data_IF_133521698855
#
_entry.id   IF_133521698855
#
_cell.length_a   1.000
_cell.length_b   1.000
_cell.length_c   1.000
_cell.angle_alpha   90.00
_cell.angle_beta   90.00
_cell.angle_gamma   90.00
#
_symmetry.space_group_name_H-M   'P 1'
#
loop_
_entity.id
_entity.type
_entity.pdbx_description
1 polymer ?
#
# COMPACT_ATOMS: atom_id res chain seq x y z
N UNK A 1 14.99 21.19 0.07
CA UNK A 1 14.99 20.55 1.53
C UNK A 1 13.58 20.52 2.30
N UNK A 2 13.63 22.03 2.68
CA UNK A 2 11.80 22.41 3.22
C UNK A 2 10.80 22.39 3.11
N UNK A 3 10.89 22.39 1.34
CA UNK A 3 9.78 21.70 0.45
C UNK A 3 9.32 20.66 0.51
N UNK A 4 9.92 19.80 0.37
CA UNK A 4 9.88 18.21 1.20
C UNK A 4 9.43 18.08 2.13
N UNK A 5 10.14 18.17 3.14
CA UNK A 5 9.52 18.07 4.39
C UNK A 5 7.90 18.98 4.94
N UNK A 6 7.75 19.77 4.24
CA UNK A 6 6.42 20.63 4.40
C UNK A 6 5.00 19.77 3.52
N UNK A 7 5.91 19.08 2.27
CA UNK A 7 4.89 18.31 1.82
C UNK A 7 4.76 16.95 2.09
N UNK A 8 5.12 16.65 3.51
CA UNK A 8 5.15 15.41 4.02
C UNK A 8 4.61 15.22 5.40
N UNK A 9 4.36 16.55 5.99
CA UNK A 9 3.91 16.92 6.93
C UNK A 9 2.13 16.49 7.37
N UNK A 10 1.62 16.60 6.00
CA UNK A 10 0.24 16.73 5.64
C UNK A 10 -0.35 16.74 4.16
N UNK A 11 0.06 14.83 3.79
CA UNK A 11 0.15 15.00 2.50
C UNK A 11 -1.23 14.94 1.68
N UNK A 12 -2.47 15.28 2.98
CA UNK A 12 -3.37 15.48 2.38
C UNK A 12 -3.51 17.13 1.85
N UNK A 13 -3.02 18.02 2.55
CA UNK A 13 -3.08 19.24 1.79
C UNK A 13 -2.09 19.70 1.23
N UNK A 14 -1.48 18.79 0.57
CA UNK A 14 -0.90 18.77 -0.63
C UNK A 14 -0.38 17.89 -1.55
N UNK A 15 -0.99 18.62 -3.32
CA UNK A 15 -0.64 17.46 -4.35
C UNK A 15 0.76 16.79 -4.44
N UNK A 16 1.64 17.43 -3.94
CA UNK A 16 2.75 17.02 -4.20
C UNK A 16 3.01 15.55 -3.12
N UNK A 17 2.50 16.13 -2.23
CA UNK A 17 2.59 15.19 -0.86
C UNK A 17 1.49 14.12 -1.07
N UNK A 18 0.38 14.34 -1.62
CA UNK A 18 -0.81 12.81 -1.83
C UNK A 18 0.10 11.79 -2.88
N UNK A 19 1.29 12.70 -4.18
CA UNK A 19 0.92 11.78 -4.73
C UNK A 19 2.16 11.16 -4.58
N UNK A 20 3.66 11.42 -3.86
CA UNK A 20 4.56 10.89 -3.33
C UNK A 20 4.32 9.86 -2.46
N UNK A 21 3.09 10.06 -1.67
CA UNK A 21 2.16 9.31 -0.51
C UNK A 21 1.98 7.89 -1.29
N UNK A 22 1.30 8.23 -2.34
CA UNK A 22 0.34 7.37 -3.68
C UNK A 22 1.27 6.37 -4.11
N UNK A 23 2.61 7.17 -4.29
CA UNK A 23 3.73 6.52 -4.88
C UNK A 23 4.06 5.42 -4.23
N UNK A 24 4.63 5.94 -3.36
CA UNK A 24 5.20 5.05 -1.92
C UNK A 24 4.09 3.36 -1.51
N UNK A 25 3.22 3.81 -1.48
CA UNK A 25 1.97 2.87 -1.37
C UNK A 25 1.38 1.99 -2.67
N UNK A 26 1.66 2.49 -3.83
CA UNK A 26 1.58 1.33 -5.19
C UNK A 26 3.02 0.44 -5.13
N UNK A 27 4.03 1.28 -4.81
CA UNK A 27 5.12 0.65 -4.96
C UNK A 27 5.17 -0.73 -3.69
N UNK A 28 4.87 -0.05 -2.67
CA UNK A 28 4.39 -1.30 -1.37
C UNK A 28 3.58 -2.52 -1.90
N UNK A 29 2.50 -1.89 -1.90
CA UNK A 29 1.15 -2.76 -2.48
C UNK A 29 1.65 -3.69 -3.78
N UNK A 30 2.37 -3.77 -4.30
CA UNK A 30 3.40 -4.35 -5.84
C UNK A 30 4.38 -4.98 -5.23
N UNK A 31 5.04 -4.56 -4.21
CA UNK A 31 5.82 -5.51 -3.91
C UNK A 31 5.65 -6.61 -2.58
N UNK A 32 4.70 -6.35 -1.89
CA UNK A 32 3.65 -7.46 -1.39
C UNK A 32 3.14 -8.61 -1.79
N UNK A 33 2.13 -7.77 -3.28
CA UNK A 33 1.78 -8.63 -3.51
C UNK A 33 2.42 -10.02 -4.54
N UNK A 34 3.79 -9.39 -4.82
CA UNK A 34 4.69 -10.28 -5.76
C UNK A 34 5.51 -10.99 -4.07
N UNK A 35 5.99 -10.69 -3.60
CA UNK A 35 5.69 -11.28 -2.37
C UNK A 35 4.99 -12.57 -1.93
N UNK A 36 4.25 -12.20 -1.83
CA UNK A 36 2.86 -13.38 -1.46
C UNK A 36 2.98 -13.92 -2.34
N UNK A 37 2.91 -13.43 -4.21
CA UNK A 37 2.54 -14.73 -4.97
C UNK A 37 3.92 -15.45 -5.19
N UNK A 38 4.81 -15.09 -4.94
CA UNK A 38 6.07 -16.03 -4.97
C UNK A 38 6.33 -17.11 -3.78
N UNK A 39 5.52 -16.50 -2.72
CA UNK A 39 5.58 -18.02 -1.54
C UNK A 39 4.70 -18.66 -1.68
N UNK A 40 3.42 -18.05 -2.22
CA UNK A 40 2.44 -19.12 -2.47
C UNK A 40 2.99 -20.34 -3.54
N UNK A 41 2.64 -21.26 -3.06
CA UNK A 41 3.46 -22.39 -3.84
C UNK A 41 2.12 -23.04 -4.82
N UNK A 42 2.76 -23.47 -6.01
CA UNK A 42 1.70 -23.37 -7.15
C UNK A 42 0.51 -24.61 -7.34
N UNK A 43 0.64 -25.29 -6.24
CA UNK A 43 0.06 -26.81 -5.91
C UNK A 43 -1.34 -26.18 -5.19
N UNK A 44 -1.64 -24.73 -4.59
CA UNK A 44 -2.80 -24.22 -3.60
C UNK A 44 -3.81 -24.04 -5.06
N UNK A 45 -5.43 -24.37 -4.86
CA UNK A 45 -6.38 -24.29 -5.21
C UNK A 45 -6.29 -21.99 -5.16
N UNK A 46 -6.44 -22.33 -6.97
CA UNK A 46 -6.53 -20.81 -7.58
C UNK A 46 -7.43 -19.49 -6.01
N UNK A 47 -8.48 -20.27 -5.67
CA UNK A 47 -9.92 -19.52 -4.77
C UNK A 47 -8.65 -19.19 -3.46
N UNK A 48 -7.93 -20.00 -3.10
CA UNK A 48 -7.18 -19.26 -1.59
C UNK A 48 -6.06 -18.58 -2.14
N UNK A 49 -5.41 -18.57 -3.32
CA UNK A 49 -4.34 -17.69 -4.12
C UNK A 49 -4.74 -16.02 -3.57
N UNK A 50 -6.47 -16.31 -4.53
CA UNK A 50 -7.12 -14.87 -4.18
C UNK A 50 -7.43 -14.70 -3.31
N UNK A 51 -7.82 -15.50 -2.36
CA UNK A 51 -8.14 -14.75 -1.02
C UNK A 51 -6.91 -14.30 -0.33
N UNK A 52 -5.94 -14.70 -0.74
CA UNK A 52 -4.75 -14.30 0.20
C UNK A 52 -4.18 -12.86 -0.15
N UNK A 53 -3.88 -12.93 -1.82
CA UNK A 53 -3.87 -11.77 -2.22
C UNK A 53 -4.51 -10.86 -2.34
N UNK A 54 -6.46 -10.90 -2.10
CA UNK A 54 -7.13 -10.27 -1.55
C UNK A 54 -7.21 -9.36 -0.19
N UNK A 55 -6.79 -10.77 0.90
CA UNK A 55 -6.77 -10.06 2.19
C UNK A 55 -5.04 -9.06 2.44
N UNK A 56 -4.60 -9.47 1.45
CA UNK A 56 -3.15 -8.57 1.50
C UNK A 56 -3.23 -6.71 1.21
N UNK A 57 -4.22 -7.33 0.41
CA UNK A 57 -4.52 -6.13 -0.66
C UNK A 57 -5.06 -5.08 0.48
N UNK A 58 -6.41 -5.72 0.79
CA UNK A 58 -7.37 -5.24 2.10
C UNK A 58 -6.74 -4.49 2.83
N UNK A 59 -5.80 -5.43 3.90
CA UNK A 59 -4.27 -4.71 4.72
C UNK A 59 -3.94 -3.59 4.33
N UNK A 60 -3.44 -3.69 3.31
CA UNK A 60 -2.39 -2.37 2.50
C UNK A 60 -3.19 -1.29 2.43
N UNK A 61 -4.78 -1.62 1.94
CA UNK A 61 -5.90 -0.19 1.87
C UNK A 61 -6.18 0.26 3.60
N UNK A 62 -6.46 -0.82 4.32
CA UNK A 62 -6.70 -0.05 5.60
C UNK A 62 -5.65 0.71 6.72
N UNK A 63 -4.39 0.01 6.07
CA UNK A 63 -3.20 0.70 6.94
C UNK A 63 -2.99 2.31 5.97
N UNK A 64 -3.13 2.23 4.64
CA UNK A 64 -3.32 3.33 4.33
C UNK A 64 -4.29 4.10 4.78
N UNK A 65 -5.61 4.09 4.90
CA UNK A 65 -6.44 4.51 5.27
C UNK A 65 -6.39 5.55 7.25
N UNK A 66 -5.77 4.14 7.72
CA UNK A 66 -4.86 4.86 8.94
C UNK A 66 -3.90 5.85 8.69
N UNK A 67 -3.30 5.85 7.73
CA UNK A 67 -1.95 6.60 7.89
C UNK A 67 -2.12 8.22 7.51
N UNK A 68 -3.79 8.28 6.92
CA UNK A 68 -4.32 9.68 6.28
C UNK A 68 -5.20 9.93 7.51
N UNK A 69 -5.94 9.26 7.94
CA UNK A 69 -7.12 9.74 8.28
C UNK A 69 -6.78 8.61 10.25
N UNK A 70 -6.11 9.14 10.71
CA UNK A 70 -6.02 8.84 12.46
C UNK A 70 -7.49 9.06 13.20
N UNK A 71 -8.46 8.86 13.20
CA UNK A 71 -9.25 9.45 14.27
C UNK A 71 -8.67 8.96 15.76
#
# INVERSE_FOLDING_TARGET
>A
MQLIRNSMAFPVDNFLGLFIYALIYMLLAGLIATLALHFIPNRIPYAIKSILVFIAVTLSLLLWWKTFFPL
#
